data_IF_316684315090
#
_entry.id   IF_316684315090
#
_cell.length_a   1.000
_cell.length_b   1.000
_cell.length_c   1.000
_cell.angle_alpha   90.00
_cell.angle_beta   90.00
_cell.angle_gamma   90.00
#
_symmetry.space_group_name_H-M   'P 1'
#
loop_
_entity.id
_entity.type
_entity.pdbx_description
1 polymer ?
#
# COMPACT_ATOMS: atom_id res chain seq x y z
N UNK A 1 1.50 14.90 -0.17
CA UNK A 1 1.12 15.78 -1.09
C UNK A 1 -0.26 16.22 -1.59
N UNK A 2 -0.89 14.87 -1.40
CA UNK A 2 -2.27 14.73 -2.09
C UNK A 2 -2.87 15.16 -0.90
N UNK A 3 -3.15 15.64 0.29
CA UNK A 3 -3.84 16.37 1.45
C UNK A 3 -4.16 17.90 1.18
N UNK A 4 -2.68 18.40 0.52
CA UNK A 4 -3.94 19.58 -0.11
C UNK A 4 -4.03 19.93 -0.72
N UNK A 5 -4.39 19.15 -2.12
CA UNK A 5 -4.69 19.16 -3.78
C UNK A 5 -6.69 18.40 -2.96
N UNK A 6 -6.89 17.66 -2.15
CA UNK A 6 -8.26 17.63 -1.21
C UNK A 6 -9.05 18.35 -0.77
N UNK A 7 -8.09 19.22 0.19
CA UNK A 7 -8.68 20.25 0.73
C UNK A 7 -9.13 21.52 0.13
N UNK A 8 -8.50 21.84 -1.24
CA UNK A 8 -8.75 22.90 -2.14
C UNK A 8 -10.02 22.72 -2.96
N UNK A 9 -10.18 21.34 -3.44
CA UNK A 9 -10.94 20.51 -4.54
C UNK A 9 -12.48 20.23 -3.96
N UNK A 10 -12.04 19.61 -3.13
CA UNK A 10 -13.08 18.68 -2.50
C UNK A 10 -14.52 19.48 -2.02
N UNK A 11 -14.30 20.72 -1.57
CA UNK A 11 -15.78 21.59 -1.63
C UNK A 11 -16.66 21.81 -2.56
N UNK A 12 -15.33 21.98 -3.81
CA UNK A 12 -16.35 22.67 -5.08
C UNK A 12 -16.63 21.77 -5.82
N UNK A 13 -16.16 20.25 -5.35
CA UNK A 13 -16.32 19.22 -6.21
C UNK A 13 -18.26 18.67 -6.09
N UNK A 14 -18.11 19.00 -4.52
CA UNK A 14 -19.08 18.54 -3.76
C UNK A 14 -19.96 19.47 -3.53
N UNK A 15 -20.34 20.64 -3.52
CA UNK A 15 -21.00 21.97 -3.91
C UNK A 15 -21.36 21.94 -5.54
N UNK A 16 -20.43 21.71 -6.41
CA UNK A 16 -21.05 21.34 -8.25
C UNK A 16 -21.90 20.04 -8.20
N UNK A 17 -21.78 19.15 -7.45
CA UNK A 17 -22.95 17.97 -7.72
C UNK A 17 -24.21 18.15 -6.64
N UNK A 18 -24.16 18.64 -5.71
CA UNK A 18 -25.44 18.97 -5.30
C UNK A 18 -26.37 20.73 -5.54
N UNK A 19 -25.73 21.30 -6.17
CA UNK A 19 -26.15 22.20 -6.93
C UNK A 19 -26.61 21.84 -8.27
N UNK A 20 -25.71 20.81 -9.03
CA UNK A 20 -26.50 20.24 -10.20
C UNK A 20 -27.83 19.52 -10.20
N UNK A 21 -27.65 18.99 -9.13
CA UNK A 21 -28.67 17.64 -8.89
C UNK A 21 -30.12 18.17 -8.71
N UNK A 22 -29.47 19.60 -7.34
CA UNK A 22 -31.05 20.94 -6.98
C UNK A 22 -31.61 21.34 -8.49
N UNK A 23 -30.77 21.70 -9.63
CA UNK A 23 -31.08 22.30 -10.36
C UNK A 23 -32.25 21.56 -11.48
N UNK A 24 -31.23 20.11 -11.82
CA UNK A 24 -32.32 18.63 -11.86
C UNK A 24 -33.47 18.97 -11.19
N UNK A 25 -33.29 18.47 -10.13
CA UNK A 25 -35.10 18.41 -9.64
C UNK A 25 -35.66 19.25 -9.91
N UNK A 26 -35.24 20.84 -9.47
CA UNK A 26 -36.54 21.91 -10.10
C UNK A 26 -36.52 21.53 -11.56
N UNK A 27 -36.00 21.47 -12.60
CA UNK A 27 -36.22 21.31 -13.91
C UNK A 27 -37.51 19.98 -14.02
N UNK A 28 -36.90 19.06 -13.17
CA UNK A 28 -37.98 18.20 -13.52
C UNK A 28 -39.50 17.96 -12.49
N UNK A 29 -39.38 18.57 -11.46
CA UNK A 29 -40.73 19.07 -10.84
C UNK A 29 -41.50 19.84 -11.47
N UNK A 30 -40.69 21.22 -11.85
CA UNK A 30 -41.56 22.10 -12.71
C UNK A 30 -42.63 21.69 -13.82
N UNK A 31 -41.71 20.74 -14.71
CA UNK A 31 -42.48 20.04 -15.39
C UNK A 31 -43.39 18.88 -15.36
N UNK A 32 -43.59 18.50 -13.91
CA UNK A 32 -44.98 17.29 -13.47
C UNK A 32 -45.60 18.56 -13.25
N UNK A 33 -45.83 19.78 -12.59
CA UNK A 33 -47.37 20.51 -12.64
C UNK A 33 -47.72 20.90 -13.56
N UNK A 34 -47.13 21.04 -14.65
CA UNK A 34 -47.51 21.35 -16.27
C UNK A 34 -48.16 20.44 -17.05
N UNK A 35 -47.64 19.54 -16.83
CA UNK A 35 -48.38 17.74 -16.90
C UNK A 35 -49.47 17.81 -16.38
N UNK A 36 -49.43 17.88 -15.28
CA UNK A 36 -50.81 17.62 -14.28
C UNK A 36 -52.11 18.95 -14.61
N UNK A 37 -51.71 19.97 -14.82
CA UNK A 37 -52.51 21.15 -15.28
C UNK A 37 -53.11 20.45 -16.98
N UNK A 38 -51.80 19.97 -17.69
CA UNK A 38 -52.56 19.78 -19.24
C UNK A 38 -53.13 18.40 -19.04
N UNK A 39 -53.16 17.38 -18.22
CA UNK A 39 -54.28 16.05 -18.11
C UNK A 39 -56.04 16.74 -17.68
N UNK A 40 -55.74 17.62 -16.36
CA UNK A 40 -56.57 18.25 -15.98
C UNK A 40 -57.99 18.70 -17.10
N UNK A 41 -56.89 19.48 -18.15
CA UNK A 41 -57.51 20.13 -19.53
C UNK A 41 -58.00 18.51 -20.20
N UNK A 42 -57.38 17.50 -20.61
CA UNK A 42 -58.08 16.68 -21.36
C UNK A 42 -58.77 15.79 -20.70
N UNK A 43 -58.92 15.72 -19.73
CA UNK A 43 -59.42 14.45 -19.17
C UNK A 43 -61.11 14.30 -20.38
N UNK A 44 -61.73 14.78 -20.39
CA UNK A 44 -63.05 15.25 -21.35
C UNK A 44 -63.01 14.10 -22.84
N UNK A 45 -61.39 13.93 -22.98
CA UNK A 45 -61.61 13.63 -24.18
C UNK A 45 -60.90 12.33 -24.67
N UNK A 46 -60.80 10.82 -24.21
CA UNK A 46 -59.55 9.70 -24.40
C UNK A 46 -60.56 8.72 -24.77
N UNK A 47 -61.29 9.43 -26.26
CA UNK A 47 -61.52 7.39 -26.80
C UNK A 47 -61.45 7.53 -28.14
N UNK A 48 -60.89 7.99 -28.74
CA UNK A 48 -60.65 8.07 -30.25
C UNK A 48 -59.21 8.19 -30.70
N UNK A 49 -58.90 7.44 -31.40
CA UNK A 49 -57.95 7.72 -32.90
C UNK A 49 -56.33 7.49 -32.31
N UNK A 50 -56.29 5.54 -32.51
CA UNK A 50 -54.86 4.86 -32.87
C UNK A 50 -55.40 4.42 -34.43
N UNK A 51 -55.08 5.17 -35.35
CA UNK A 51 -54.77 5.40 -36.72
C UNK A 51 -53.33 6.10 -37.35
N UNK A 52 -52.67 5.34 -37.93
CA UNK A 52 -51.36 6.31 -38.36
C UNK A 52 -51.65 6.96 -39.33
N UNK A 53 -50.97 8.28 -39.75
CA UNK A 53 -51.03 8.96 -40.86
C UNK A 53 -49.53 9.53 -41.05
N UNK A 54 -49.05 9.16 -42.10
CA UNK A 54 -47.93 9.88 -43.04
C UNK A 54 -47.87 11.04 -42.89
N UNK A 55 -46.60 11.47 -43.11
CA UNK A 55 -45.83 12.85 -43.01
C UNK A 55 -46.43 13.52 -44.13
N UNK A 56 -47.75 13.83 -44.29
CA UNK A 56 -47.79 15.28 -44.87
C UNK A 56 -46.72 16.64 -44.49
N UNK A 57 -47.46 17.45 -46.03
CA UNK A 57 -46.54 18.43 -45.72
C UNK A 57 -46.83 19.83 -44.36
N UNK A 58 -46.11 20.55 -44.29
CA UNK A 58 -46.10 21.48 -43.08
C UNK A 58 -47.15 22.71 -43.06
N UNK A 59 -48.26 22.45 -42.55
CA UNK A 59 -49.09 23.74 -42.71
C UNK A 59 -49.04 25.05 -42.27
N UNK A 60 -49.30 26.09 -42.73
CA UNK A 60 -49.00 27.25 -42.68
C UNK A 60 -49.74 27.81 -41.61
N UNK A 61 -49.86 28.95 -40.89
CA UNK A 61 -50.32 29.71 -39.62
C UNK A 61 -52.06 30.10 -40.15
N UNK A 62 -52.51 29.41 -41.46
CA UNK A 62 -53.88 29.71 -41.45
C UNK A 62 -54.77 28.64 -40.93
N UNK A 63 -54.36 27.49 -40.43
CA UNK A 63 -55.24 26.59 -39.38
C UNK A 63 -55.01 27.02 -38.20
N UNK A 64 -53.89 27.84 -37.38
CA UNK A 64 -54.41 28.35 -36.12
C UNK A 64 -55.28 29.45 -36.15
N UNK A 65 -55.38 30.62 -36.98
CA UNK A 65 -56.45 31.36 -36.90
C UNK A 65 -58.11 30.48 -37.35
N UNK A 66 -57.67 29.57 -37.65
CA UNK A 66 -59.23 28.54 -38.16
C UNK A 66 -59.77 27.84 -36.71
N UNK A 67 -58.89 27.66 -36.35
CA UNK A 67 -58.60 26.88 -34.39
C UNK A 67 -59.77 28.32 -33.70
N UNK A 68 -59.25 29.48 -33.97
CA UNK A 68 -59.56 30.79 -32.70
C UNK A 68 -60.66 30.95 -33.33
N UNK A 69 -61.19 30.67 -34.37
CA UNK A 69 -62.46 31.35 -34.90
C UNK A 69 -63.59 30.01 -34.19
N UNK A 70 -63.71 28.81 -34.42
CA UNK A 70 -63.84 27.73 -34.35
C UNK A 70 -64.61 27.63 -32.72
N UNK A 71 -63.21 27.99 -31.98
CA UNK A 71 -63.93 27.98 -30.41
C UNK A 71 -64.67 29.30 -30.50
N UNK A 72 -64.32 30.70 -30.60
CA UNK A 72 -65.42 31.68 -30.68
C UNK A 72 -66.31 31.36 -31.05
N UNK A 73 -67.40 30.80 -32.39
CA UNK A 73 -68.53 30.93 -32.84
C UNK A 73 -69.61 30.03 -32.21
N UNK A 74 -69.49 29.07 -30.84
CA UNK A 74 -70.54 28.16 -30.58
C UNK A 74 -71.52 27.57 -31.16
N UNK A 75 -71.80 26.68 -30.02
CA UNK A 75 -72.42 25.18 -30.79
C UNK A 75 -73.47 25.04 -32.22
N UNK A 76 -73.85 25.92 -32.86
CA UNK A 76 -75.19 25.89 -33.35
C UNK A 76 -75.08 25.11 -34.67
N UNK A 77 -74.35 24.93 -35.44
CA UNK A 77 -74.00 24.38 -36.77
C UNK A 77 -73.02 23.09 -36.81
N UNK A 78 -73.96 21.43 -37.84
CA UNK A 78 -72.92 20.80 -37.92
C UNK A 78 -71.30 21.00 -38.27
N UNK A 79 -71.06 22.06 -39.41
CA UNK A 79 -69.86 22.46 -39.82
C UNK A 79 -68.89 22.72 -38.35
N UNK A 80 -69.40 23.19 -37.58
CA UNK A 80 -68.43 23.72 -36.56
C UNK A 80 -68.10 22.61 -35.66
N UNK A 81 -68.73 21.79 -35.74
CA UNK A 81 -68.24 20.21 -35.17
C UNK A 81 -66.86 19.50 -35.70
N UNK A 82 -67.03 19.24 -37.04
CA UNK A 82 -65.96 18.94 -37.78
C UNK A 82 -64.71 19.96 -37.80
N UNK A 83 -65.02 21.28 -37.35
CA UNK A 83 -63.72 22.44 -37.51
C UNK A 83 -63.31 22.00 -36.09
N UNK A 84 -63.94 21.80 -34.76
CA UNK A 84 -63.43 21.59 -33.69
C UNK A 84 -62.91 20.64 -33.76
N UNK A 85 -63.23 19.28 -34.31
CA UNK A 85 -62.50 17.92 -34.53
C UNK A 85 -61.04 18.29 -35.12
N UNK A 86 -61.07 19.15 -36.15
CA UNK A 86 -59.38 19.22 -37.02
C UNK A 86 -58.52 20.11 -35.94
N UNK A 87 -59.41 20.77 -35.35
CA UNK A 87 -58.56 21.96 -33.86
C UNK A 87 -57.96 20.80 -32.67
N UNK A 88 -58.64 20.28 -32.88
CA UNK A 88 -58.51 18.90 -31.26
C UNK A 88 -57.13 18.13 -32.07
N UNK A 89 -57.67 17.66 -33.21
CA UNK A 89 -56.75 16.80 -33.40
C UNK A 89 -54.99 17.30 -33.79
N UNK A 90 -55.47 18.58 -34.53
CA UNK A 90 -54.05 19.87 -34.44
C UNK A 90 -53.32 20.14 -33.24
N UNK A 91 -54.29 20.19 -32.38
CA UNK A 91 -54.06 20.46 -30.70
C UNK A 91 -52.86 18.99 -30.53
N UNK A 92 -53.25 18.14 -30.84
CA UNK A 92 -53.11 16.80 -30.22
C UNK A 92 -51.35 16.79 -31.20
N UNK A 93 -51.50 16.78 -32.25
CA UNK A 93 -50.59 17.28 -33.22
C UNK A 93 -49.09 17.85 -32.67
N UNK A 94 -49.62 18.97 -32.32
CA UNK A 94 -48.68 19.90 -31.65
C UNK A 94 -48.15 19.49 -29.92
N UNK A 95 -48.62 18.99 -29.44
CA UNK A 95 -48.43 17.86 -28.02
C UNK A 95 -47.88 17.03 -28.16
N UNK A 96 -47.79 15.95 -29.54
CA UNK A 96 -46.94 15.43 -29.75
C UNK A 96 -45.65 15.59 -29.95
N UNK A 97 -45.61 16.36 -31.12
CA UNK A 97 -44.63 17.38 -31.36
C UNK A 97 -43.82 17.70 -30.13
N UNK A 98 -44.12 18.00 -29.09
CA UNK A 98 -43.21 18.90 -28.08
C UNK A 98 -43.36 18.01 -27.21
N UNK A 99 -43.85 16.54 -27.03
CA UNK A 99 -43.40 15.51 -26.00
C UNK A 99 -41.98 14.74 -26.86
N UNK A 100 -42.39 14.88 -28.38
CA UNK A 100 -40.96 14.08 -29.11
C UNK A 100 -39.56 14.66 -28.25
N UNK A 101 -39.65 16.43 -28.89
CA UNK A 101 -38.87 17.41 -28.39
C UNK A 101 -38.35 17.29 -26.85
N UNK A 102 -39.07 17.15 -25.97
CA UNK A 102 -38.86 17.14 -24.49
C UNK A 102 -37.88 15.36 -24.28
N UNK A 103 -38.98 14.55 -24.86
CA UNK A 103 -37.80 12.97 -24.67
C UNK A 103 -36.58 12.72 -25.59
N UNK A 104 -36.29 13.58 -26.42
CA UNK A 104 -35.09 13.70 -27.41
C UNK A 104 -34.29 14.69 -26.06
N UNK A 105 -34.39 15.75 -25.34
CA UNK A 105 -33.22 16.24 -24.20
C UNK A 105 -33.10 15.24 -23.37
N UNK A 106 -34.28 14.83 -22.76
CA UNK A 106 -34.21 13.61 -21.89
C UNK A 106 -33.44 12.07 -21.84
N UNK A 107 -33.38 12.07 -23.52
CA UNK A 107 -32.69 10.66 -23.96
C UNK A 107 -30.84 11.62 -23.88
N UNK A 108 -30.87 12.35 -24.18
CA UNK A 108 -29.63 13.17 -24.69
C UNK A 108 -28.95 13.07 -23.07
N UNK A 109 -29.66 14.09 -22.01
CA UNK A 109 -29.09 14.24 -20.42
C UNK A 109 -28.89 12.85 -20.41
N UNK A 110 -29.92 11.68 -19.91
CA UNK A 110 -29.88 10.68 -19.87
C UNK A 110 -28.17 9.55 -19.88
N UNK A 111 -27.76 9.89 -21.77
CA UNK A 111 -26.69 9.50 -22.06
C UNK A 111 -25.66 9.77 -21.42
N UNK A 112 -25.57 11.20 -21.72
CA UNK A 112 -24.13 12.05 -20.64
C UNK A 112 -24.64 11.39 -19.03
N UNK A 113 -25.54 11.46 -18.59
CA UNK A 113 -24.91 10.94 -17.28
C UNK A 113 -24.89 9.92 -16.89
N UNK A 114 -25.55 8.96 -17.44
CA UNK A 114 -24.91 7.32 -18.04
C UNK A 114 -22.80 7.63 -18.23
N UNK A 115 -22.80 8.29 -18.95
CA UNK A 115 -21.54 8.50 -19.67
C UNK A 115 -20.58 8.75 -17.83
N UNK A 116 -20.99 9.60 -17.57
CA UNK A 116 -20.29 10.62 -16.39
C UNK A 116 -20.39 9.50 -15.24
N UNK A 117 -21.47 8.45 -15.32
CA UNK A 117 -21.49 7.44 -14.48
C UNK A 117 -20.05 6.07 -14.63
N UNK A 118 -19.93 5.77 -15.86
CA UNK A 118 -18.65 5.22 -16.54
C UNK A 118 -17.28 5.68 -15.84
N UNK A 119 -17.46 7.20 -16.41
CA UNK A 119 -16.04 7.71 -16.23
C UNK A 119 -15.70 7.66 -14.47
N UNK A 120 -16.97 8.03 -13.66
CA UNK A 120 -16.32 7.60 -12.01
C UNK A 120 -16.60 6.55 -11.85
N UNK A 121 -16.48 5.83 -12.33
CA UNK A 121 -16.41 3.79 -12.30
C UNK A 121 -15.17 3.26 -12.49
N UNK A 122 -14.45 4.04 -13.71
CA UNK A 122 -13.09 3.78 -14.39
C UNK A 122 -12.01 4.24 -13.41
N UNK A 123 -12.41 5.57 -12.88
CA UNK A 123 -11.67 6.23 -11.75
C UNK A 123 -11.35 5.66 -10.59
N UNK A 124 -12.71 4.96 -9.73
CA UNK A 124 -12.74 4.10 -9.24
C UNK A 124 -11.93 3.18 -9.27
N UNK A 125 -11.91 2.34 -10.16
CA UNK A 125 -10.79 1.05 -10.78
C UNK A 125 -9.69 1.76 -10.50
N UNK A 126 -9.36 2.42 -10.98
CA UNK A 126 -7.94 3.53 -10.98
C UNK A 126 -6.96 3.11 -9.54
N UNK A 127 -8.36 4.03 -8.69
CA UNK A 127 -7.74 4.32 -7.71
C UNK A 127 -7.93 3.06 -6.18
N UNK A 128 -8.60 2.03 -6.59
CA UNK A 128 -8.69 0.76 -6.05
C UNK A 128 -7.32 -0.30 -6.31
N UNK A 129 -6.89 -0.16 -7.49
CA UNK A 129 -5.45 -0.84 -8.22
C UNK A 129 -4.50 -0.17 -7.01
N UNK A 130 -4.58 0.82 -7.38
CA UNK A 130 -3.21 1.90 -6.26
C UNK A 130 -3.46 1.82 -4.89
N UNK A 131 -4.64 2.24 -4.10
CA UNK A 131 -4.54 1.91 -3.00
C UNK A 131 -4.81 -0.07 -2.58
N UNK A 132 -4.49 -1.04 -3.47
CA UNK A 132 -3.98 -1.88 -3.43
C UNK A 132 -2.63 -2.38 -3.52
N UNK A 133 -1.61 -1.63 -4.36
CA UNK A 133 -0.12 -1.46 -4.63
C UNK A 133 0.56 -0.94 -3.25
N UNK A 134 -0.52 -0.07 -2.60
CA UNK A 134 -0.13 0.88 -1.73
C UNK A 134 0.17 -0.51 -0.53
N UNK A 135 -0.83 -1.21 -0.31
CA UNK A 135 -1.49 -2.04 0.98
C UNK A 135 -0.17 -3.21 0.40
N UNK A 136 0.04 -3.68 -0.41
CA UNK A 136 1.39 -4.43 -0.57
C UNK A 136 2.48 -3.67 -0.04
N UNK A 137 2.83 -2.56 -0.44
CA UNK A 137 4.11 -2.25 -0.09
C UNK A 137 3.93 -1.95 1.55
N UNK A 138 2.53 -1.12 2.52
CA UNK A 138 2.89 -1.37 3.24
C UNK A 138 2.94 -2.63 4.21
N UNK A 139 2.39 -3.98 3.92
CA UNK A 139 2.61 -5.14 3.95
C UNK A 139 4.09 -5.31 4.39
N UNK A 140 5.08 -5.07 3.30
CA UNK A 140 6.27 -5.36 2.93
C UNK A 140 6.75 -4.20 4.15
N UNK A 141 6.62 -2.71 4.47
CA UNK A 141 7.01 -2.12 5.62
C UNK A 141 6.95 -2.93 7.24
N UNK A 142 6.01 -3.32 6.81
CA UNK A 142 5.49 -3.85 8.58
C UNK A 142 6.28 -5.13 8.60
N UNK A 143 6.01 -5.87 7.36
CA UNK A 143 6.61 -6.76 8.05
C UNK A 143 8.35 -6.87 7.89
N UNK A 144 8.73 -6.11 7.64
CA UNK A 144 10.21 -5.39 7.88
C UNK A 144 10.48 -4.46 9.00
N UNK A 145 9.59 -3.65 9.44
CA UNK A 145 10.35 -3.10 10.41
C UNK A 145 9.64 -4.17 12.23
N UNK A 146 8.56 -5.02 11.75
CA UNK A 146 8.59 -6.21 13.00
C UNK A 146 9.57 -6.97 12.75
N UNK A 147 10.58 -7.13 11.89
CA UNK A 147 11.80 -8.32 12.10
C UNK A 147 12.48 -7.81 13.22
N UNK A 148 13.08 -9.41 13.82
CA UNK A 148 14.15 -9.30 15.01
C UNK A 148 15.36 -8.85 14.38
N UNK A 149 15.80 -7.55 14.68
CA UNK A 149 17.34 -6.95 14.53
C UNK A 149 18.27 -7.72 15.56
N UNK A 150 19.37 -8.46 15.12
CA UNK A 150 20.27 -8.34 15.80
C UNK A 150 21.39 -7.56 15.95
N UNK A 151 21.93 -7.58 17.08
CA UNK A 151 22.88 -6.48 17.39
C UNK A 151 23.91 -7.36 17.62
N UNK A 152 24.90 -7.71 17.36
CA UNK A 152 26.47 -8.63 18.10
C UNK A 152 27.30 -7.36 18.22
N UNK A 153 27.52 -7.59 19.99
CA UNK A 153 28.72 -7.10 20.94
C UNK A 153 29.51 -8.18 21.08
N UNK A 154 30.58 -8.23 20.71
CA UNK A 154 31.67 -8.23 21.86
C UNK A 154 31.53 -8.14 22.52
N UNK A 155 31.49 -8.54 24.03
CA UNK A 155 31.66 -8.77 25.42
C UNK A 155 33.13 -7.74 25.97
N UNK A 156 33.87 -6.94 25.78
CA UNK A 156 35.17 -6.55 26.21
C UNK A 156 36.02 -7.16 27.22
N UNK A 157 34.97 -7.83 27.72
CA UNK A 157 35.45 -8.92 28.61
C UNK A 157 36.55 -10.44 28.09
N UNK A 158 37.11 -9.99 27.24
CA UNK A 158 38.13 -11.55 26.90
C UNK A 158 39.09 -11.08 27.85
N UNK A 159 38.73 -12.25 29.11
CA UNK A 159 39.18 -12.37 30.00
C UNK A 159 39.78 -13.68 30.00
N UNK A 160 41.24 -12.76 29.90
CA UNK A 160 42.57 -13.72 29.84
C UNK A 160 42.35 -14.69 31.66
N UNK A 161 41.47 -16.01 31.18
CA UNK A 161 41.07 -16.66 32.61
C UNK A 161 42.68 -17.70 32.64
N UNK A 162 43.85 -17.24 33.73
CA UNK A 162 44.81 -18.13 33.87
C UNK A 162 43.94 -19.00 34.89
N UNK A 163 43.70 -20.52 34.06
CA UNK A 163 43.47 -21.62 35.36
C UNK A 163 44.66 -20.86 36.18
N UNK A 164 45.04 -21.05 37.26
CA UNK A 164 45.59 -21.20 38.45
C UNK A 164 46.40 -22.58 38.84
N UNK A 165 46.15 -23.50 38.56
CA UNK A 165 46.69 -25.01 38.13
C UNK A 165 47.52 -25.30 37.37
N UNK A 166 47.57 -24.82 36.07
CA UNK A 166 48.51 -25.12 34.72
C UNK A 166 49.32 -24.37 34.44
N UNK A 167 49.34 -23.03 35.21
CA UNK A 167 49.91 -22.14 33.68
C UNK A 167 49.31 -21.76 32.03
N UNK A 168 48.70 -22.59 31.83
CA UNK A 168 48.61 -22.60 30.41
C UNK A 168 47.42 -21.15 30.57
N UNK A 169 47.79 -20.33 29.18
CA UNK A 169 47.18 -18.98 28.58
C UNK A 169 46.17 -19.72 27.77
N UNK A 170 44.83 -19.23 28.37
CA UNK A 170 43.80 -19.59 27.17
C UNK A 170 42.98 -18.25 26.99
N UNK A 171 42.27 -18.11 25.44
CA UNK A 171 41.87 -17.01 25.27
C UNK A 171 40.02 -17.49 25.14
N UNK A 172 39.55 -16.44 26.42
CA UNK A 172 37.76 -17.09 26.14
C UNK A 172 36.96 -16.06 24.91
N UNK A 173 36.26 -16.29 23.92
CA UNK A 173 35.74 -15.52 23.61
C UNK A 173 34.04 -15.39 23.58
N UNK A 174 33.58 -14.47 23.82
CA UNK A 174 31.85 -14.24 24.34
C UNK A 174 31.81 -13.46 23.43
N UNK A 175 30.35 -13.84 22.69
CA UNK A 175 29.89 -13.23 21.33
C UNK A 175 28.61 -13.09 22.06
N UNK A 176 28.59 -11.63 22.46
CA UNK A 176 26.93 -11.77 23.04
C UNK A 176 25.96 -11.17 21.61
N UNK A 177 24.74 -11.78 21.77
CA UNK A 177 23.28 -11.17 20.62
C UNK A 177 22.59 -10.41 21.62
N UNK A 178 22.37 -9.24 20.86
CA UNK A 178 21.05 -8.47 21.52
C UNK A 178 19.65 -8.30 20.40
N UNK A 179 19.05 -8.63 20.84
CA UNK A 179 17.44 -8.35 19.87
C UNK A 179 17.14 -7.06 20.36
N UNK A 180 17.50 -5.65 18.81
CA UNK A 180 17.20 -4.68 18.71
C UNK A 180 15.64 -4.75 18.09
N UNK A 181 14.86 -6.10 18.14
CA UNK A 181 13.96 -5.90 16.71
C UNK A 181 12.59 -5.68 17.63
N UNK A 182 11.97 -5.80 16.99
CA UNK A 182 9.98 -5.56 17.83
C UNK A 182 9.78 -6.97 17.90
N UNK A 183 10.14 -8.51 16.99
CA UNK A 183 9.67 -9.29 16.99
C UNK A 183 10.46 -10.45 17.81
N UNK A 184 10.02 -11.28 18.51
CA UNK A 184 11.37 -12.52 19.01
C UNK A 184 11.92 -13.03 17.59
N UNK A 185 13.47 -13.44 18.24
CA UNK A 185 14.33 -14.02 17.00
C UNK A 185 14.85 -15.56 18.02
N UNK A 186 14.28 -16.79 16.84
CA UNK A 186 14.35 -17.65 17.45
C UNK A 186 15.63 -18.56 17.09
N UNK A 187 15.91 -19.78 17.87
CA UNK A 187 17.25 -20.27 17.66
C UNK A 187 18.47 -19.91 17.11
N UNK A 188 18.37 -18.56 17.99
CA UNK A 188 19.88 -17.63 17.91
C UNK A 188 20.95 -18.35 18.68
N UNK A 189 21.85 -18.37 17.33
CA UNK A 189 23.02 -19.17 17.59
C UNK A 189 24.27 -18.08 16.72
N UNK A 190 25.54 -18.76 16.59
CA UNK A 190 27.02 -17.66 15.90
C UNK A 190 27.62 -19.14 15.70
N UNK A 191 28.47 -19.09 14.46
CA UNK A 191 29.75 -19.72 13.83
C UNK A 191 30.90 -18.57 13.61
N UNK A 192 31.38 -18.32 14.40
CA UNK A 192 32.68 -18.03 14.52
C UNK A 192 33.97 -18.45 14.17
N UNK A 193 35.09 -17.72 13.33
CA UNK A 193 36.31 -18.48 12.58
C UNK A 193 37.41 -17.23 13.28
N UNK A 194 38.43 -18.14 13.82
CA UNK A 194 39.43 -17.42 14.17
C UNK A 194 40.51 -17.15 12.83
N UNK A 195 40.67 -16.32 12.85
CA UNK A 195 41.48 -15.98 11.08
C UNK A 195 42.89 -15.10 11.51
N UNK A 196 43.84 -15.46 10.94
CA UNK A 196 45.22 -14.92 11.14
C UNK A 196 44.63 -13.38 10.00
N UNK A 197 45.54 -12.00 10.34
CA UNK A 197 45.43 -11.03 9.93
C UNK A 197 46.24 -11.49 8.41
N UNK A 198 47.34 -11.85 8.56
CA UNK A 198 47.64 -12.65 7.09
C UNK A 198 46.52 -13.29 6.25
N UNK A 199 45.92 -13.68 6.54
CA UNK A 199 44.60 -13.91 6.12
C UNK A 199 44.51 -13.22 4.79
N UNK A 200 44.41 -13.40 2.92
CA UNK A 200 43.87 -11.87 2.55
C UNK A 200 42.30 -11.95 2.56
N UNK A 201 41.55 -10.64 2.95
CA UNK A 201 40.55 -10.05 3.32
C UNK A 201 39.82 -10.58 2.25
N UNK A 202 40.19 -10.99 1.08
CA UNK A 202 39.60 -11.47 -0.19
C UNK A 202 39.31 -12.87 -0.33
N UNK A 203 39.50 -13.76 0.92
CA UNK A 203 38.93 -14.77 1.24
C UNK A 203 38.07 -14.88 2.40
N UNK A 204 37.66 -13.48 2.83
CA UNK A 204 36.53 -13.89 4.24
C UNK A 204 35.56 -14.24 3.68
N UNK A 205 34.96 -13.25 2.33
CA UNK A 205 33.68 -13.27 1.60
C UNK A 205 33.25 -14.88 1.31
N UNK A 206 34.02 -15.42 0.79
CA UNK A 206 33.90 -17.02 0.46
C UNK A 206 33.75 -18.05 1.42
N UNK A 207 34.66 -17.64 2.52
CA UNK A 207 34.30 -18.50 4.09
C UNK A 207 32.78 -18.12 4.17
N UNK A 208 32.67 -17.19 4.82
CA UNK A 208 30.94 -16.45 5.21
C UNK A 208 30.00 -17.00 4.35
N UNK A 209 30.10 -17.07 2.94
CA UNK A 209 29.41 -17.47 2.06
C UNK A 209 29.25 -19.11 1.98
N UNK A 210 30.26 -19.80 2.61
CA UNK A 210 29.78 -21.56 2.86
C UNK A 210 29.17 -21.42 4.24
N UNK A 211 28.93 -20.91 4.77
CA UNK A 211 28.60 -20.38 6.24
C UNK A 211 27.04 -20.63 5.97
N UNK A 212 26.60 -19.61 5.46
CA UNK A 212 25.45 -19.35 5.06
C UNK A 212 24.60 -20.14 4.24
N UNK A 213 26.06 -20.95 2.86
CA UNK A 213 25.04 -22.03 2.70
C UNK A 213 24.78 -23.29 3.56
N UNK A 214 25.74 -23.66 4.29
CA UNK A 214 25.73 -25.13 5.23
C UNK A 214 24.57 -24.62 6.34
N UNK A 215 24.43 -23.61 6.80
CA UNK A 215 23.37 -23.05 7.50
C UNK A 215 21.98 -23.26 6.78
N UNK A 216 21.69 -22.77 5.95
CA UNK A 216 20.35 -22.75 5.06
C UNK A 216 20.21 -24.68 4.64
N UNK A 217 21.27 -25.21 4.41
CA UNK A 217 21.05 -26.77 4.60
C UNK A 217 20.62 -27.37 5.37
N UNK A 218 21.09 -26.94 6.85
CA UNK A 218 20.61 -27.58 7.76
C UNK A 218 19.38 -26.63 8.80
N UNK A 219 18.26 -28.43 8.07
CA UNK A 219 16.86 -28.66 9.00
C UNK A 219 16.65 -28.01 10.54
N UNK A 220 18.20 -28.44 11.45
CA UNK A 220 17.58 -28.27 12.98
C UNK A 220 19.11 -27.38 13.37
N UNK A 221 18.59 -26.37 13.28
CA UNK A 221 19.59 -24.84 14.19
C UNK A 221 19.36 -25.28 15.83
N UNK A 222 20.68 -25.28 16.12
CA UNK A 222 20.51 -25.26 17.62
C UNK A 222 20.18 -23.24 18.27
N UNK A 223 19.69 -23.35 19.49
CA UNK A 223 19.78 -21.74 19.95
C UNK A 223 18.67 -21.34 20.66
N UNK A 224 19.08 -20.56 21.53
CA UNK A 224 17.77 -19.57 21.84
C UNK A 224 16.88 -19.06 21.74
N UNK A 225 15.62 -18.73 22.29
CA UNK A 225 14.94 -17.70 21.57
C UNK A 225 15.34 -16.47 22.40
N UNK A 226 15.49 -15.38 21.95
CA UNK A 226 15.78 -13.80 22.02
C UNK A 226 14.39 -12.91 21.98
N UNK A 227 13.60 -12.69 22.97
CA UNK A 227 12.80 -11.88 22.93
C UNK A 227 13.50 -10.24 22.68
N UNK A 228 12.04 -9.32 22.37
CA UNK A 228 12.76 -8.10 21.77
C UNK A 228 13.57 -7.42 23.20
N UNK A 229 14.59 -6.59 23.20
CA UNK A 229 15.26 -5.83 24.43
C UNK A 229 16.22 -7.13 24.83
N UNK A 230 16.23 -8.67 24.68
CA UNK A 230 16.96 -9.29 25.14
C UNK A 230 18.20 -9.64 24.60
N UNK A 231 19.18 -9.77 25.48
CA UNK A 231 20.22 -10.16 25.00
C UNK A 231 20.85 -11.73 25.65
N UNK A 232 22.18 -12.63 25.00
CA UNK A 232 21.88 -13.38 25.31
C UNK A 232 23.78 -14.05 24.77
N UNK A 233 24.25 -14.79 25.60
CA UNK A 233 25.21 -15.14 24.91
C UNK A 233 25.29 -16.32 24.14
N UNK A 234 25.21 -16.28 22.63
CA UNK A 234 25.24 -17.06 21.73
C UNK A 234 26.38 -18.01 21.51
N UNK A 235 28.05 -17.80 22.09
CA UNK A 235 28.67 -18.37 21.33
C UNK A 235 29.93 -18.17 22.60
N UNK A 236 30.31 -19.12 23.50
CA UNK A 236 31.44 -19.41 24.27
C UNK A 236 32.34 -20.19 23.93
N UNK A 237 33.91 -19.83 23.60
CA UNK A 237 34.53 -20.59 22.75
C UNK A 237 36.58 -20.22 24.15
N UNK A 238 37.05 -21.67 24.60
CA UNK A 238 37.81 -21.76 25.10
C UNK A 238 38.97 -21.79 23.74
N UNK A 239 40.03 -21.61 23.93
CA UNK A 239 40.99 -21.90 22.64
C UNK A 239 42.28 -21.79 23.36
N UNK A 240 42.93 -22.92 23.83
CA UNK A 240 44.42 -23.06 24.47
C UNK A 240 44.96 -22.82 23.37
N UNK A 241 46.33 -21.97 23.98
CA UNK A 241 47.23 -21.36 22.79
C UNK A 241 48.04 -22.51 23.08
N UNK A 242 48.86 -23.04 21.72
CA UNK A 242 49.95 -23.60 21.77
C UNK A 242 51.24 -24.00 22.54
N UNK A 243 52.46 -24.72 23.47
CA UNK A 243 53.37 -24.29 24.24
C UNK A 243 54.06 -23.19 23.69
N UNK A 244 53.99 -23.81 22.17
CA UNK A 244 55.27 -22.87 21.42
C UNK A 244 54.79 -21.19 21.07
N UNK A 245 53.83 -21.07 21.15
CA UNK A 245 53.36 -19.56 21.02
C UNK A 245 52.64 -19.27 22.10
N UNK A 246 52.64 -19.49 23.25
CA UNK A 246 52.54 -18.57 24.66
C UNK A 246 53.21 -17.61 25.24
N UNK A 247 54.40 -16.91 24.06
CA UNK A 247 55.56 -16.26 24.41
C UNK A 247 55.59 -15.30 22.77
N UNK A 248 55.18 -15.57 22.19
CA UNK A 248 55.24 -15.11 21.15
C UNK A 248 54.30 -13.87 20.79
N UNK A 249 54.44 -12.77 20.12
CA UNK A 249 53.45 -11.60 19.74
C UNK A 249 52.22 -12.20 18.70
N UNK A 250 51.81 -13.01 19.00
CA UNK A 250 51.03 -13.51 17.90
C UNK A 250 49.63 -13.14 17.84
N UNK A 251 49.41 -12.34 19.14
CA UNK A 251 47.90 -11.84 18.88
C UNK A 251 47.64 -10.42 18.64
N UNK A 252 49.01 -9.72 17.80
CA UNK A 252 49.03 -8.72 17.05
C UNK A 252 48.03 -9.11 15.67
N UNK A 253 47.78 -10.33 15.35
CA UNK A 253 47.18 -10.08 13.87
C UNK A 253 45.99 -11.34 14.08
N UNK A 254 45.31 -11.34 14.95
CA UNK A 254 44.28 -12.01 14.69
C UNK A 254 42.36 -11.42 14.99
N UNK A 255 41.85 -12.07 14.26
CA UNK A 255 40.41 -11.10 13.51
C UNK A 255 39.46 -12.32 14.18
N UNK A 256 38.61 -11.63 14.28
CA UNK A 256 37.23 -12.93 14.85
C UNK A 256 36.19 -12.10 14.02
N UNK A 257 35.81 -13.51 13.05
CA UNK A 257 35.12 -13.24 12.06
C UNK A 257 33.65 -14.16 11.91
N UNK A 258 32.69 -14.29 11.44
CA UNK A 258 31.56 -15.04 11.54
C UNK A 258 30.52 -14.25 11.22
N UNK A 259 29.16 -15.38 11.36
CA UNK A 259 28.04 -15.24 11.76
C UNK A 259 26.89 -15.41 12.47
N UNK A 260 26.06 -14.72 13.16
CA UNK A 260 25.23 -14.95 14.26
C UNK A 260 23.78 -15.02 13.30
N UNK A 261 23.12 -16.38 13.39
CA UNK A 261 21.75 -16.60 12.43
C UNK A 261 20.65 -16.65 13.74
N UNK A 262 19.20 -16.26 13.08
CA UNK A 262 18.25 -16.78 13.93
C UNK A 262 17.38 -16.63 12.99
N UNK A 263 16.16 -17.24 13.08
CA UNK A 263 14.88 -17.66 12.47
C UNK A 263 13.84 -16.48 13.21
N UNK A 264 13.12 -16.60 12.05
CA UNK A 264 12.11 -15.15 12.34
C UNK A 264 10.57 -16.52 13.03
N UNK A 265 9.92 -16.07 13.14
CA UNK A 265 8.85 -16.95 13.76
C UNK A 265 7.62 -17.02 12.47
N UNK A 266 7.67 -18.69 12.38
CA UNK A 266 6.98 -19.02 10.82
C UNK A 266 8.33 -19.14 9.74
N UNK A 267 8.74 -19.15 9.73
CA UNK A 267 10.28 -19.00 8.76
C UNK A 267 10.88 -20.09 9.44
N UNK A 268 11.27 -21.07 8.30
CA UNK A 268 11.69 -22.71 8.51
C UNK A 268 13.64 -21.69 7.89
N UNK A 269 13.78 -20.08 6.88
CA UNK A 269 14.73 -20.13 6.66
C UNK A 269 15.80 -19.36 7.40
N UNK A 270 16.99 -19.09 7.82
CA UNK A 270 17.63 -18.58 8.81
C UNK A 270 18.12 -16.93 8.04
N UNK A 271 18.06 -16.41 8.86
CA UNK A 271 18.58 -14.80 8.24
C UNK A 271 20.10 -15.38 9.48
N UNK A 272 20.85 -14.20 8.85
CA UNK A 272 22.16 -14.12 9.26
C UNK A 272 22.93 -12.67 9.18
N UNK A 273 23.73 -12.10 10.46
CA UNK A 273 24.33 -11.28 10.70
C UNK A 273 25.63 -11.38 10.51
N UNK A 274 26.20 -11.12 9.53
CA UNK A 274 27.72 -10.71 9.69
C UNK A 274 28.78 -10.00 10.65
N UNK A 275 29.45 -10.58 10.90
CA UNK A 275 30.50 -9.48 12.10
C UNK A 275 32.05 -9.92 12.20
N UNK A 276 32.74 -9.30 12.20
CA UNK A 276 33.96 -9.08 12.29
C UNK A 276 34.88 -8.04 13.20
N UNK A 277 35.57 -8.70 14.00
CA UNK A 277 36.43 -7.74 15.19
C UNK A 277 37.45 -7.97 15.02
N UNK A 278 38.45 -7.04 15.01
CA UNK A 278 39.72 -7.28 15.22
C UNK A 278 40.41 -7.27 16.53
N UNK A 279 41.17 -8.27 17.22
CA UNK A 279 41.72 -8.04 18.08
C UNK A 279 42.90 -7.77 18.15
N UNK A 280 42.97 -6.65 18.61
CA UNK A 280 44.43 -5.97 18.63
C UNK A 280 44.64 -5.45 20.24
N UNK A 281 45.99 -6.28 20.83
CA UNK A 281 46.45 -5.76 21.90
C UNK A 281 47.28 -4.27 22.01
N UNK A 282 46.72 -3.31 23.58
CA UNK A 282 47.44 -2.34 23.64
C UNK A 282 47.79 -2.60 25.13
N UNK A 283 49.28 -2.73 24.67
CA UNK A 283 50.00 -3.03 26.08
C UNK A 283 50.27 -1.78 26.97
N UNK A 284 49.67 -1.36 27.54
CA UNK A 284 49.71 -0.25 28.55
C UNK A 284 50.65 -0.64 29.81
N UNK A 285 52.31 -0.94 29.26
CA UNK A 285 53.27 -0.41 30.29
C UNK A 285 53.56 0.37 31.00
N UNK A 286 52.64 0.38 32.32
CA UNK A 286 53.86 0.69 33.45
C UNK A 286 52.66 0.67 34.78
N UNK A 287 53.34 -0.58 35.94
CA UNK A 287 53.70 -0.89 37.01
C UNK A 287 52.25 -1.51 37.76
N UNK A 288 52.23 -2.54 37.88
CA UNK A 288 52.45 -3.82 39.06
C UNK A 288 50.55 -3.52 39.34
N UNK A 289 49.86 -3.27 38.35
CA UNK A 289 48.07 -3.84 38.24
C UNK A 289 47.73 -3.31 36.99
N UNK A 290 48.33 -4.14 36.11
CA UNK A 290 47.57 -4.04 34.87
C UNK A 290 46.30 -4.59 34.28
N UNK A 291 45.40 -3.94 34.41
CA UNK A 291 43.99 -4.39 33.85
C UNK A 291 44.81 -4.35 32.21
N UNK A 292 44.22 -5.08 31.30
CA UNK A 292 44.52 -5.08 30.21
C UNK A 292 43.19 -4.70 29.43
N UNK A 293 43.22 -3.44 28.67
CA UNK A 293 41.92 -2.75 27.91
C UNK A 293 41.67 -3.74 26.93
N UNK A 294 40.53 -4.33 26.29
CA UNK A 294 40.70 -4.80 24.99
C UNK A 294 39.44 -4.10 24.25
N UNK A 295 39.88 -3.59 22.94
CA UNK A 295 38.82 -2.81 22.00
C UNK A 295 38.77 -3.15 20.74
N UNK A 296 37.75 -4.13 21.05
CA UNK A 296 36.61 -4.47 19.93
C UNK A 296 36.49 -3.62 19.03
N UNK A 297 37.52 -3.06 17.96
CA UNK A 297 36.52 -2.29 16.62
C UNK A 297 35.74 -2.98 15.98
N UNK A 298 34.09 -2.69 15.86
CA UNK A 298 33.69 -3.24 14.42
C UNK A 298 34.52 -2.81 13.47
N UNK A 299 34.47 -3.76 12.30
CA UNK A 299 35.06 -3.24 11.38
C UNK A 299 34.21 -3.54 9.87
N UNK A 300 33.58 -2.15 9.90
CA UNK A 300 32.73 -2.29 8.90
C UNK A 300 31.01 -2.77 8.78
N UNK A 301 30.26 -1.85 8.89
CA UNK A 301 29.09 -3.49 8.36
C UNK A 301 28.97 -3.47 7.19
N UNK A 302 29.43 -5.10 7.05
CA UNK A 302 29.44 -5.09 5.93
C UNK A 302 27.96 -5.37 5.68
N UNK A 303 27.44 -4.39 4.59
CA UNK A 303 26.63 -4.13 3.73
C UNK A 303 26.07 -5.80 3.42
N UNK A 304 24.54 -5.36 3.98
CA UNK A 304 23.95 -7.18 3.85
C UNK A 304 24.06 -7.56 2.25
N UNK A 305 24.46 -8.63 1.86
CA UNK A 305 24.75 -9.25 0.61
C UNK A 305 23.13 -9.67 0.49
N UNK A 306 22.40 -8.65 -0.33
CA UNK A 306 20.83 -8.58 -0.50
C UNK A 306 21.01 -10.22 -1.74
#
# INVERSE_FOLDING_TARGET
MLDRYWRAYGPLIGTGVVLFFGWLALALTGNEERQARAYQSYGGATQYIERAVDPGPTVLPVEKAACAEAEAAGDADADQHDKRDLCAQFRAAMAAERNADLAFWQTIIGVFGLAAVLATLWANIGALKEAARSNDQARTFFAEERRPWIAVSGDEDVRESTKALLGDKAITFVIRAKNVGLSPALKVGALPHIVDVKFKREDIPGLLRKDISDLRAEKNLKGSALLPEQSATVYEHFMQLPAEERGKDILEHVMLVGVVYYLLPGSDEPHVTPFGWFLSWGYLSKNDRSERFFEANPMIDFASPD
#
